data_IF_376241179165
#
_entry.id   IF_376241179165
#
_cell.length_a   1.000
_cell.length_b   1.000
_cell.length_c   1.000
_cell.angle_alpha   90.00
_cell.angle_beta   90.00
_cell.angle_gamma   90.00
#
_symmetry.space_group_name_H-M   'P 1'
#
loop_
_entity.id
_entity.type
_entity.pdbx_description
1 polymer ?
#
# COMPACT_ATOMS: atom_id res chain seq x y z
N UNK A 1 17.61 1.31 8.37
CA UNK A 1 17.10 1.57 7.06
C UNK A 1 16.27 1.79 6.63
N UNK A 2 15.61 2.73 6.38
CA UNK A 2 13.92 3.31 5.84
C UNK A 2 13.64 2.28 4.94
N UNK A 3 12.66 1.22 4.95
CA UNK A 3 11.89 1.06 3.97
C UNK A 3 11.32 1.74 2.88
N UNK A 4 11.17 1.47 1.54
CA UNK A 4 10.63 1.91 0.63
C UNK A 4 9.51 2.29 0.71
N UNK A 5 8.53 3.28 0.80
CA UNK A 5 6.78 3.28 0.98
C UNK A 5 6.41 4.27 -0.13
N UNK A 6 5.55 4.00 -0.31
CA UNK A 6 4.69 5.31 -1.09
C UNK A 6 3.26 5.29 -0.61
N UNK A 7 2.88 6.06 -1.33
CA UNK A 7 1.29 6.95 -1.10
C UNK A 7 0.59 5.52 -1.96
N UNK A 8 -0.80 5.82 -1.39
CA UNK A 8 -2.00 5.18 -2.04
C UNK A 8 -2.00 5.99 -3.36
N UNK A 9 -1.95 7.30 -4.10
CA UNK A 9 -1.84 7.28 -5.34
C UNK A 9 -1.04 7.02 -5.68
N UNK A 10 0.18 6.94 -5.39
CA UNK A 10 1.52 6.35 -6.42
C UNK A 10 1.68 4.73 -6.26
N UNK A 11 0.72 3.87 -5.67
CA UNK A 11 0.63 2.53 -5.78
C UNK A 11 -0.43 2.57 -6.84
N UNK A 12 -1.76 2.99 -7.41
CA UNK A 12 -2.01 3.23 -8.09
C UNK A 12 -1.78 3.35 -9.67
N UNK A 13 -0.39 4.79 -9.40
CA UNK A 13 0.09 4.51 -10.89
C UNK A 13 1.19 3.64 -10.92
N UNK A 14 1.54 3.29 -10.09
CA UNK A 14 2.83 2.02 -10.45
C UNK A 14 2.68 0.57 -10.64
N UNK A 15 1.77 0.63 -9.80
CA UNK A 15 1.05 -0.93 -10.06
C UNK A 15 0.02 -1.16 -11.31
N UNK A 16 -0.57 -0.16 -11.45
CA UNK A 16 -1.70 -0.34 -12.68
C UNK A 16 -3.34 -0.69 -11.98
N UNK A 17 -3.21 -0.21 -10.48
CA UNK A 17 -3.98 -1.43 -9.68
C UNK A 17 -5.20 0.05 -9.35
N UNK A 18 -6.64 -0.49 -9.32
CA UNK A 18 -7.54 0.57 -8.87
C UNK A 18 -7.26 0.84 -7.12
N UNK A 19 -7.66 1.68 -6.71
CA UNK A 19 -7.50 2.22 -5.03
C UNK A 19 -8.88 1.05 -4.88
N UNK A 20 -9.59 0.79 -5.34
CA UNK A 20 -10.88 -0.15 -4.78
C UNK A 20 -10.03 -2.15 -4.29
N UNK A 21 -9.31 -2.42 -5.16
CA UNK A 21 -8.79 -3.13 -4.97
C UNK A 21 -7.53 -3.02 -3.93
N UNK A 22 -7.31 -2.18 -3.85
CA UNK A 22 -6.00 -1.94 -2.53
C UNK A 22 -6.77 -2.11 -1.84
N UNK A 23 -8.36 -1.37 -1.43
CA UNK A 23 -8.71 -1.41 -0.22
C UNK A 23 -9.51 -3.09 0.09
N UNK A 24 -9.47 -3.73 -1.09
CA UNK A 24 -10.31 -4.64 -1.06
C UNK A 24 -8.82 -5.90 0.09
N UNK A 25 -7.97 -5.61 -0.49
CA UNK A 25 -6.51 -6.37 -0.22
C UNK A 25 -5.99 -6.10 1.44
N UNK A 26 -6.31 -4.72 1.81
CA UNK A 26 -6.31 -4.26 2.78
C UNK A 26 -7.83 -4.75 4.04
N UNK A 27 -8.64 -5.06 3.73
CA UNK A 27 -10.01 -5.66 4.29
C UNK A 27 -10.03 -7.31 3.95
N UNK A 28 -9.52 -8.16 3.33
CA UNK A 28 -8.77 -9.14 3.01
C UNK A 28 -7.88 -9.55 3.92
N UNK A 29 -7.16 -8.68 4.77
CA UNK A 29 -5.86 -8.94 5.66
C UNK A 29 -4.71 -9.54 4.71
N UNK A 30 -4.85 -9.36 3.45
CA UNK A 30 -3.53 -9.37 2.13
C UNK A 30 -2.40 -8.70 2.54
N UNK A 31 -2.64 -7.51 2.92
CA UNK A 31 -2.15 -6.03 3.26
C UNK A 31 -2.34 -5.94 5.02
N UNK A 32 -1.39 -6.10 5.51
CA UNK A 32 -1.38 -5.97 7.07
C UNK A 32 -1.04 -4.50 7.27
N UNK A 33 -2.12 -4.38 8.69
CA UNK A 33 -2.33 -2.52 9.33
C UNK A 33 -0.67 -2.30 9.72
N UNK A 34 0.02 -3.39 10.31
CA UNK A 34 1.61 -2.73 10.38
C UNK A 34 2.34 -2.39 9.08
N UNK A 35 1.96 -2.78 7.75
CA UNK A 35 2.36 -2.61 6.54
C UNK A 35 2.03 -1.43 5.91
N UNK A 36 1.18 -0.37 6.50
CA UNK A 36 0.60 0.83 6.48
C UNK A 36 1.30 1.87 8.02
N UNK A 37 1.95 2.80 6.77
CA UNK A 37 2.01 3.81 7.96
C UNK A 37 0.99 5.32 8.02
N UNK A 38 0.84 5.81 8.83
CA UNK A 38 -0.02 7.46 8.43
C UNK A 38 0.78 8.45 9.03
N UNK A 39 1.43 9.44 7.81
CA UNK A 39 2.08 9.95 7.27
C UNK A 39 1.56 11.05 7.18
N UNK A 40 1.89 12.22 7.92
CA UNK A 40 0.74 13.48 7.73
C UNK A 40 -0.89 13.54 7.01
N UNK A 41 -1.16 12.64 7.37
CA UNK A 41 -2.89 12.00 6.92
C UNK A 41 -2.86 11.19 6.05
N UNK A 42 -1.60 10.52 5.35
CA UNK A 42 -1.70 10.06 4.14
C UNK A 42 -1.24 8.95 4.48
N UNK A 43 -1.97 7.25 3.85
CA UNK A 43 -1.13 6.28 4.00
C UNK A 43 -0.16 6.06 3.21
N UNK A 44 0.62 5.41 3.77
CA UNK A 44 1.87 5.36 2.91
C UNK A 44 2.04 3.54 3.01
N UNK A 45 2.53 3.00 2.39
CA UNK A 45 2.55 1.39 1.48
C UNK A 45 3.73 1.22 1.23
N UNK A 46 3.88 0.16 2.02
CA UNK A 46 5.30 -0.27 1.93
C UNK A 46 5.53 -1.06 0.54
N UNK A 47 6.25 -0.62 -0.16
CA UNK A 47 6.60 -1.20 -1.85
C UNK A 47 6.75 -2.87 -1.93
N UNK A 48 7.87 -3.37 -1.15
CA UNK A 48 7.94 -4.48 -1.01
C UNK A 48 6.35 -5.45 -0.83
N UNK A 49 5.30 -5.17 -0.39
CA UNK A 49 4.54 -5.56 0.53
C UNK A 49 3.43 -5.60 -0.39
N UNK A 50 3.59 -4.26 -1.37
CA UNK A 50 2.58 -4.20 -2.68
C UNK A 50 3.08 -4.53 -3.78
N UNK A 51 4.62 -5.08 -4.11
CA UNK A 51 4.95 -6.32 -5.17
C UNK A 51 4.75 -7.93 -4.44
N UNK A 52 4.69 -8.17 -3.13
CA UNK A 52 4.44 -9.65 -2.65
C UNK A 52 2.77 -9.72 -3.02
N UNK A 53 1.93 -8.85 -2.68
CA UNK A 53 0.35 -8.90 -2.89
C UNK A 53 0.08 -8.66 -4.52
N UNK A 54 0.59 -8.41 -5.22
CA UNK A 54 0.04 -7.96 -6.92
C UNK A 54 1.13 -8.11 -7.79
#
# INVERSE_FOLDING_TARGET
>A
MTQPAITLSEAVQAFGISKRTIERKIASGDIGRDQIRLESGKRLFLMAELIRVF
#
